data_IF_847176173852
#
_entry.id   IF_847176173852
#
_cell.length_a   1.000
_cell.length_b   1.000
_cell.length_c   1.000
_cell.angle_alpha   90.00
_cell.angle_beta   90.00
_cell.angle_gamma   90.00
#
_symmetry.space_group_name_H-M   'P 1'
#
loop_
_entity.id
_entity.type
_entity.pdbx_description
1 polymer ?
#
# COMPACT_ATOMS: atom_id res chain seq x y z
N UNK A 1 -29.80 4.71 26.15
CA UNK A 1 -29.76 3.91 24.93
C UNK A 1 -30.00 4.37 24.18
N UNK A 2 -31.50 5.06 24.14
CA UNK A 2 -31.72 6.50 23.18
C UNK A 2 -30.76 7.54 22.43
N UNK A 3 -29.87 7.79 22.64
CA UNK A 3 -28.90 8.44 22.43
C UNK A 3 -27.93 7.65 21.55
N UNK A 4 -27.26 6.61 21.65
CA UNK A 4 -26.93 5.67 21.09
C UNK A 4 -27.79 5.35 19.85
N UNK A 5 -28.72 4.92 19.83
CA UNK A 5 -29.56 5.00 19.24
C UNK A 5 -29.90 5.41 17.80
N UNK A 6 -29.80 6.88 17.91
CA UNK A 6 -29.71 8.04 17.27
C UNK A 6 -28.36 7.96 16.51
N UNK A 7 -27.13 8.20 17.18
CA UNK A 7 -25.71 8.13 17.18
C UNK A 7 -25.59 6.85 16.01
N UNK A 8 -25.85 5.48 16.24
CA UNK A 8 -26.28 4.19 15.31
C UNK A 8 -26.89 4.68 14.56
N UNK A 9 -27.66 5.44 14.39
CA UNK A 9 -28.64 5.59 12.60
C UNK A 9 -27.79 6.77 12.08
N UNK A 10 -27.66 7.52 12.68
CA UNK A 10 -26.56 8.93 11.92
C UNK A 10 -25.44 7.99 11.13
N UNK A 11 -24.65 7.06 12.20
CA UNK A 11 -23.39 6.51 11.69
C UNK A 11 -24.12 5.42 10.12
N UNK A 12 -25.01 4.54 10.28
CA UNK A 12 -26.07 3.86 9.52
C UNK A 12 -25.86 5.03 8.22
N UNK A 13 -26.70 5.55 8.23
CA UNK A 13 -26.96 6.72 7.10
C UNK A 13 -25.62 7.58 6.78
N UNK A 14 -25.08 7.74 7.23
CA UNK A 14 -23.49 8.35 6.98
C UNK A 14 -23.43 6.62 5.51
N UNK A 15 -23.00 5.92 5.89
CA UNK A 15 -22.27 4.55 5.68
C UNK A 15 -23.17 4.45 4.60
N UNK A 16 -24.48 4.79 4.17
CA UNK A 16 -25.52 4.12 2.80
C UNK A 16 -25.15 5.56 2.31
N UNK A 17 -24.69 6.51 2.00
CA UNK A 17 -24.69 7.64 1.29
C UNK A 17 -23.29 7.89 1.03
N UNK A 18 -21.99 7.18 1.81
CA UNK A 18 -20.72 6.55 1.37
C UNK A 18 -20.75 5.60 0.43
N UNK A 19 -21.31 5.01 0.73
CA UNK A 19 -21.51 3.82 -0.19
C UNK A 19 -22.06 4.00 -1.84
N UNK A 20 -22.92 4.79 -1.49
CA UNK A 20 -23.81 5.70 -2.94
C UNK A 20 -22.97 5.96 -3.65
N UNK A 21 -22.32 7.44 -2.76
CA UNK A 21 -21.01 8.09 -3.78
C UNK A 21 -20.13 7.25 -3.74
N UNK A 22 -19.27 6.39 -3.70
CA UNK A 22 -18.48 5.22 -3.86
C UNK A 22 -19.33 4.41 -5.36
N UNK A 23 -20.36 4.07 -5.38
CA UNK A 23 -20.66 3.18 -6.51
C UNK A 23 -20.87 4.59 -7.73
N UNK A 24 -21.56 5.45 -7.70
CA UNK A 24 -21.06 6.65 -8.17
C UNK A 24 -19.68 7.27 -9.01
N UNK A 25 -18.81 6.82 -7.86
CA UNK A 25 -17.51 7.22 -8.67
C UNK A 25 -17.26 5.85 -9.55
N UNK A 26 -17.38 4.81 -8.91
CA UNK A 26 -16.98 3.98 -9.66
C UNK A 26 -17.61 3.58 -10.68
N UNK A 27 -18.79 4.16 -11.25
CA UNK A 27 -19.70 4.07 -12.39
C UNK A 27 -18.93 5.15 -13.35
N UNK A 28 -17.90 6.22 -12.96
CA UNK A 28 -16.75 7.33 -14.02
C UNK A 28 -15.55 6.50 -14.09
N UNK A 29 -14.98 6.45 -13.13
CA UNK A 29 -13.66 5.97 -12.70
C UNK A 29 -13.20 4.19 -12.96
N UNK A 30 -14.63 3.39 -13.18
CA UNK A 30 -14.34 2.30 -13.29
C UNK A 30 -14.35 1.27 -12.49
N UNK A 31 -14.93 0.27 -11.99
CA UNK A 31 -15.15 -0.88 -11.12
C UNK A 31 -13.86 -0.91 -10.48
N UNK A 32 -12.64 -1.29 -11.04
CA UNK A 32 -11.62 -0.90 -10.50
C UNK A 32 -10.90 0.19 -9.10
N UNK A 33 -11.88 1.30 -9.54
CA UNK A 33 -11.52 2.24 -8.38
C UNK A 33 -12.11 1.99 -6.95
N UNK A 34 -12.87 0.87 -7.14
CA UNK A 34 -13.28 0.68 -5.41
C UNK A 34 -12.43 -0.52 -4.83
N UNK A 35 -11.27 -0.97 -5.84
CA UNK A 35 -9.87 -1.82 -5.20
C UNK A 35 -9.28 -1.29 -4.33
N UNK A 36 -9.18 0.63 -4.54
CA UNK A 36 -8.00 1.03 -3.80
C UNK A 36 -8.37 1.10 -2.78
N UNK A 37 -7.67 0.87 -1.37
CA UNK A 37 -7.97 0.53 -0.08
C UNK A 37 -7.49 2.17 0.38
N UNK A 38 -7.71 3.66 -0.20
CA UNK A 38 -8.16 4.91 0.33
C UNK A 38 -9.45 5.12 0.06
N UNK A 39 -10.42 4.19 -1.09
CA UNK A 39 -11.40 4.45 -1.17
C UNK A 39 -12.16 3.97 -0.16
N UNK A 40 -12.23 2.53 -0.26
CA UNK A 40 -12.69 1.64 0.77
C UNK A 40 -12.93 1.83 1.80
N UNK A 41 -11.62 2.87 2.57
CA UNK A 41 -11.69 3.21 3.62
C UNK A 41 -13.18 3.80 4.62
N UNK A 42 -13.95 4.73 3.39
CA UNK A 42 -14.88 5.11 3.64
C UNK A 42 -15.99 4.41 3.92
N UNK A 43 -16.10 3.35 3.53
CA UNK A 43 -17.19 2.09 3.78
C UNK A 43 -16.59 1.41 5.13
N UNK A 44 -15.54 0.70 4.82
CA UNK A 44 -14.96 0.46 6.00
C UNK A 44 -15.31 1.08 7.68
N UNK A 45 -15.14 2.79 7.63
CA UNK A 45 -15.15 3.55 8.45
C UNK A 45 -16.14 3.39 9.74
N UNK A 46 -17.41 3.29 8.51
CA UNK A 46 -18.95 3.42 8.95
C UNK A 46 -19.23 1.91 9.76
N UNK A 47 -19.05 0.91 8.88
CA UNK A 47 -19.34 -0.52 9.32
C UNK A 47 -18.21 -0.75 10.68
N UNK A 48 -17.32 -0.13 10.94
CA UNK A 48 -16.57 -0.21 11.81
C UNK A 48 -17.25 0.23 12.92
N UNK A 49 -17.73 1.56 12.76
CA UNK A 49 -18.37 2.30 13.92
C UNK A 49 -19.21 2.27 14.26
N UNK A 50 -20.58 1.85 13.03
CA UNK A 50 -21.35 0.83 13.62
C UNK A 50 -21.72 -0.09 14.76
N UNK A 51 -20.31 -1.26 13.85
CA UNK A 51 -20.07 -2.49 15.09
C UNK A 51 -19.34 -1.90 16.42
N UNK A 52 -18.94 -0.99 16.36
CA UNK A 52 -18.24 -0.51 18.09
C UNK A 52 -19.75 0.17 18.65
N UNK A 53 -20.56 0.76 18.14
CA UNK A 53 -21.24 1.37 18.76
C UNK A 53 -22.43 0.04 19.02
N UNK A 54 -22.74 -0.91 18.54
CA UNK A 54 -23.47 -1.96 18.82
C UNK A 54 -22.94 -2.90 20.01
N UNK A 55 -21.70 -3.11 19.93
CA UNK A 55 -20.87 -3.88 20.79
C UNK A 55 -21.26 -3.11 22.45
N UNK A 56 -20.63 -1.76 22.25
CA UNK A 56 -21.42 -0.64 23.35
C UNK A 56 -22.52 -1.00 24.00
N UNK A 57 -23.83 -0.99 22.95
CA UNK A 57 -24.57 -0.85 23.75
C UNK A 57 -24.86 -2.50 24.27
N UNK A 58 -24.57 -3.66 23.53
CA UNK A 58 -24.74 -4.96 24.04
C UNK A 58 -24.03 -5.28 25.61
N UNK A 59 -22.70 -4.46 25.79
CA UNK A 59 -21.87 -4.57 26.91
C UNK A 59 -22.49 -4.00 28.11
N UNK A 60 -23.30 -3.03 27.76
CA UNK A 60 -23.97 -2.28 28.68
C UNK A 60 -25.01 -2.66 30.06
N UNK A 61 -25.53 -3.94 29.41
CA UNK A 61 -26.37 -4.77 30.17
C UNK A 61 -25.86 -5.91 30.48
N UNK A 62 -24.64 -6.38 30.83
CA UNK A 62 -24.14 -7.58 30.83
C UNK A 62 -23.26 -7.90 31.96
N UNK A 63 -23.04 -8.94 32.51
CA UNK A 63 -21.79 -9.57 33.60
C UNK A 63 -20.28 -9.00 33.79
N UNK A 64 -19.55 -8.33 34.89
CA UNK A 64 -18.48 -7.63 34.62
C UNK A 64 -17.40 -9.09 33.52
N UNK A 65 -17.87 -10.24 34.14
CA UNK A 65 -17.06 -11.54 32.87
C UNK A 65 -17.55 -11.34 31.06
N UNK A 66 -18.55 -11.34 30.98
CA UNK A 66 -18.61 -11.06 29.81
C UNK A 66 -17.92 -9.27 28.79
N UNK A 67 -18.10 -8.67 29.72
CA UNK A 67 -17.21 -7.28 29.36
C UNK A 67 -15.85 -7.46 29.26
N UNK A 68 -15.35 -8.27 30.27
CA UNK A 68 -14.03 -8.95 30.05
C UNK A 68 -13.60 -9.56 28.75
N UNK A 69 -14.28 -10.77 28.40
CA UNK A 69 -13.91 -11.59 27.09
C UNK A 69 -14.40 -10.75 26.14
N UNK A 70 -15.59 -10.01 25.97
CA UNK A 70 -15.31 -9.09 24.64
C UNK A 70 -14.23 -8.28 24.53
N UNK A 71 -13.82 -7.58 25.77
CA UNK A 71 -12.47 -6.76 25.24
C UNK A 71 -11.14 -7.41 24.85
N UNK A 72 -11.57 -8.70 25.61
CA UNK A 72 -9.81 -9.94 25.11
C UNK A 72 -10.48 -10.36 23.71
N UNK A 73 -11.66 -10.64 23.69
CA UNK A 73 -11.78 -10.95 21.70
C UNK A 73 -11.39 -9.84 20.76
N UNK A 74 -12.02 -8.26 21.32
CA UNK A 74 -11.34 -7.16 20.72
C UNK A 74 -9.72 -7.34 20.54
N UNK A 75 -9.18 -7.17 21.33
CA UNK A 75 -7.91 -7.69 21.22
C UNK A 75 -7.17 -8.63 20.15
N UNK A 76 -7.75 -9.31 21.04
CA UNK A 76 -7.02 -10.78 19.95
C UNK A 76 -7.52 -10.46 18.45
N UNK A 77 -8.64 -10.20 17.98
CA UNK A 77 -8.84 -9.24 16.54
C UNK A 77 -7.75 -7.87 16.46
N UNK A 78 -7.64 -7.42 16.91
CA UNK A 78 -6.42 -6.30 16.64
C UNK A 78 -5.36 -7.17 16.41
N UNK A 79 -4.57 -7.86 17.63
CA UNK A 79 -3.80 -8.27 17.25
C UNK A 79 -3.59 -9.40 15.46
N UNK A 80 -4.65 -9.79 15.39
CA UNK A 80 -4.78 -10.70 14.18
C UNK A 80 -4.42 -9.94 13.39
N UNK A 81 -4.99 -8.61 13.03
CA UNK A 81 -5.08 -7.48 11.88
C UNK A 81 -3.70 -6.74 11.49
N UNK A 82 -3.04 -6.87 12.87
CA UNK A 82 -1.63 -6.30 12.49
C UNK A 82 -0.48 -7.65 12.19
N UNK A 83 -0.80 -8.52 12.66
CA UNK A 83 0.40 -9.89 12.26
C UNK A 83 1.16 -9.90 11.15
N UNK A 84 2.07 -9.78 11.07
CA UNK A 84 3.07 -9.70 9.77
C UNK A 84 2.75 -10.07 8.26
N UNK A 85 1.65 -11.14 7.85
CA UNK A 85 1.28 -11.45 6.76
C UNK A 85 0.04 -10.55 6.31
N UNK A 86 -0.39 -9.40 6.85
CA UNK A 86 -1.16 -8.43 6.70
C UNK A 86 -0.84 -7.46 6.13
N UNK A 87 -0.66 -6.42 7.22
CA UNK A 87 -0.78 -5.08 7.59
C UNK A 87 0.63 -4.38 7.48
N UNK A 88 1.52 -4.81 8.15
CA UNK A 88 2.90 -4.42 8.51
C UNK A 88 4.33 -5.14 7.86
N UNK A 89 3.76 -5.98 6.41
CA UNK A 89 4.36 -6.63 5.86
C UNK A 89 5.61 -5.33 5.15
N UNK A 90 6.51 -5.61 4.88
CA UNK A 90 7.30 -4.85 4.01
C UNK A 90 7.06 -4.78 2.67
N UNK A 91 7.20 -3.36 2.42
CA UNK A 91 6.45 -3.17 0.53
C UNK A 91 7.62 -3.66 -0.16
N UNK A 92 7.79 -4.89 -0.53
CA UNK A 92 8.34 -5.73 -0.87
C UNK A 92 7.53 -6.60 -2.05
N UNK A 93 7.83 -6.61 -3.39
CA UNK A 93 6.99 -7.05 -4.18
C UNK A 93 8.12 -8.68 -4.60
N UNK A 94 7.22 -9.36 -5.02
CA UNK A 94 7.84 -10.81 -5.53
C UNK A 94 8.54 -11.34 -4.68
N UNK A 95 7.98 -11.66 -3.37
CA UNK A 95 8.49 -12.45 -1.65
C UNK A 95 9.83 -12.33 -2.27
N UNK A 96 10.79 -11.14 -2.32
CA UNK A 96 12.22 -11.01 -2.08
C UNK A 96 12.17 -11.07 -0.52
N UNK A 97 13.70 -11.21 -0.20
CA UNK A 97 14.24 -11.19 1.23
C UNK A 97 14.27 -9.88 1.28
N UNK A 98 14.47 -8.89 2.30
CA UNK A 98 15.10 -7.54 2.61
C UNK A 98 16.75 -7.35 1.66
N UNK A 99 17.33 -8.14 1.88
CA UNK A 99 18.72 -8.38 1.37
C UNK A 99 18.76 -8.45 -0.02
N UNK A 100 17.64 -9.35 -0.71
CA UNK A 100 17.75 -9.29 -2.11
C UNK A 100 16.71 -7.89 -2.61
N UNK A 101 16.07 -7.30 -2.10
CA UNK A 101 15.15 -6.07 -2.70
C UNK A 101 16.29 -4.95 -2.07
N UNK A 102 17.12 -4.60 -1.42
CA UNK A 102 17.81 -3.62 -0.77
C UNK A 102 18.71 -4.24 -2.57
N UNK A 103 19.56 -5.57 -2.65
CA UNK A 103 20.50 -5.02 -3.38
C UNK A 103 19.90 -4.98 -4.96
N UNK A 104 18.90 -5.08 -5.53
CA UNK A 104 18.36 -4.64 -6.26
C UNK A 104 17.32 -2.91 -6.44
N UNK A 105 17.38 -2.42 -5.42
CA UNK A 105 17.38 -0.95 -5.18
C UNK A 105 19.41 -0.23 -5.17
N UNK A 106 19.99 -0.80 -4.86
CA UNK A 106 20.96 -0.25 -4.81
C UNK A 106 21.99 -0.48 -6.04
N UNK A 107 21.67 -1.42 -6.68
CA UNK A 107 21.81 -1.78 -7.89
C UNK A 107 21.45 -0.52 -9.18
N UNK A 108 20.03 -0.19 -8.90
CA UNK A 108 19.55 0.91 -9.62
C UNK A 108 20.36 2.23 -9.25
N UNK A 109 20.57 2.67 -8.09
CA UNK A 109 21.32 3.44 -7.84
C UNK A 109 22.49 3.93 -8.11
N UNK A 110 23.28 2.61 -8.21
CA UNK A 110 24.73 2.98 -8.39
C UNK A 110 24.92 3.01 -10.11
N UNK A 111 24.16 2.15 -10.79
CA UNK A 111 24.47 2.69 -12.17
C UNK A 111 23.91 4.19 -12.39
N UNK A 112 22.68 5.13 -11.69
CA UNK A 112 22.60 6.24 -12.16
C UNK A 112 23.86 6.74 -11.30
N UNK A 113 24.39 6.88 -10.11
CA UNK A 113 25.32 7.43 -9.73
C UNK A 113 26.90 7.54 -10.83
N UNK A 114 26.99 5.89 -11.41
CA UNK A 114 27.74 5.84 -12.23
C UNK A 114 27.91 6.53 -13.22
N UNK A 115 26.48 7.16 -14.19
CA UNK A 115 26.23 7.79 -15.11
C UNK A 115 26.60 9.30 -14.61
N UNK A 116 26.13 9.78 -13.37
CA UNK A 116 26.12 11.38 -12.71
C UNK A 116 28.25 11.62 -12.65
N UNK A 117 28.32 10.65 -11.86
CA UNK A 117 29.89 10.71 -12.35
C UNK A 117 30.68 10.54 -13.17
N UNK A 118 30.09 10.24 -14.45
CA UNK A 118 30.54 10.26 -16.05
C UNK A 118 30.21 11.26 -16.43
N UNK A 119 29.65 12.64 -15.76
CA UNK A 119 28.86 13.62 -16.69
C UNK A 119 27.85 13.53 -17.75
N UNK A 120 27.05 11.79 -17.46
CA UNK A 120 26.04 11.43 -18.62
C UNK A 120 25.01 12.08 -17.88
N UNK A 121 24.25 12.35 -19.71
CA UNK A 121 22.97 13.25 -18.98
C UNK A 121 21.85 12.27 -19.53
N UNK A 122 22.39 11.30 -19.99
CA UNK A 122 21.13 10.35 -20.50
C UNK A 122 21.97 8.72 -20.11
N UNK A 123 21.25 7.91 -20.24
CA UNK A 123 20.90 6.75 -19.42
C UNK A 123 20.04 5.60 -19.78
N UNK A 124 20.60 4.13 -20.21
CA UNK A 124 19.74 3.26 -20.22
C UNK A 124 20.04 2.33 -18.66
N UNK A 125 18.61 2.25 -18.24
CA UNK A 125 18.78 1.69 -16.57
C UNK A 125 18.16 -0.03 -16.83
N UNK A 126 19.35 -0.54 -16.32
CA UNK A 126 18.78 -1.75 -16.10
C UNK A 126 18.21 -2.51 -15.31
N UNK A 127 16.91 -3.07 -15.01
CA UNK A 127 16.24 -3.44 -13.93
C UNK A 127 16.11 -5.45 -13.81
N UNK A 128 15.30 -5.81 -12.65
CA UNK A 128 15.51 -7.36 -13.50
C UNK A 128 13.59 -7.38 -13.47
N UNK A 129 13.44 -7.93 -14.50
CA UNK A 129 11.93 -8.21 -15.46
C UNK A 129 10.79 -8.24 -14.09
N UNK A 130 9.97 -7.30 -13.83
CA UNK A 130 8.76 -7.81 -13.16
C UNK A 130 7.84 -8.11 -13.25
N UNK A 131 6.38 -7.85 -12.82
CA UNK A 131 5.70 -8.38 -13.77
C UNK A 131 4.25 -7.49 -14.66
N UNK A 132 5.35 -6.42 -15.28
CA UNK A 132 4.25 -5.22 -16.09
C UNK A 132 3.17 -4.66 -15.22
N UNK A 133 2.84 -5.18 -14.74
CA UNK A 133 1.58 -4.38 -13.13
C UNK A 133 1.73 -3.17 -12.81
N UNK A 134 2.63 -2.25 -13.17
CA UNK A 134 3.23 -1.21 -12.40
C UNK A 134 3.63 -1.01 -11.37
N UNK A 135 4.59 -2.39 -11.15
CA UNK A 135 4.84 -2.62 -9.76
C UNK A 135 6.56 -2.91 -9.66
N UNK A 136 7.20 -2.29 -8.48
CA UNK A 136 8.50 -2.52 -8.19
C UNK A 136 9.22 -3.75 -8.93
N UNK A 137 10.44 -4.18 -9.71
CA UNK A 137 11.52 -3.24 -10.12
C UNK A 137 10.49 -2.27 -11.19
N UNK A 138 11.02 -1.23 -10.84
CA UNK A 138 10.20 0.26 -11.56
C UNK A 138 9.54 -0.67 -13.11
N UNK A 139 8.12 0.09 -13.25
CA UNK A 139 7.78 -0.17 -14.78
C UNK A 139 8.69 0.98 -15.88
N UNK A 140 8.75 0.67 -16.96
CA UNK A 140 9.30 1.37 -18.29
C UNK A 140 9.17 2.51 -17.86
N UNK A 141 8.11 3.14 -17.56
CA UNK A 141 7.94 4.63 -17.48
C UNK A 141 8.04 5.43 -16.70
N UNK A 142 8.72 4.81 -15.35
CA UNK A 142 9.29 5.44 -14.14
C UNK A 142 10.64 5.93 -14.10
N UNK A 143 11.46 6.15 -15.15
CA UNK A 143 12.60 6.27 -15.48
C UNK A 143 13.03 7.90 -15.14
N UNK A 144 11.66 9.04 -15.72
CA UNK A 144 11.61 10.29 -15.42
C UNK A 144 11.54 10.67 -13.68
N UNK A 145 10.77 9.93 -12.93
CA UNK A 145 10.58 9.95 -11.71
C UNK A 145 11.98 9.71 -10.56
N UNK A 146 12.73 8.75 -11.19
CA UNK A 146 13.72 7.97 -10.62
C UNK A 146 15.38 9.29 -10.46
N UNK A 147 15.23 9.49 -11.40
CA UNK A 147 16.21 10.94 -11.95
C UNK A 147 15.85 12.17 -11.01
N UNK A 148 14.85 12.69 -11.17
CA UNK A 148 14.33 13.58 -10.04
C UNK A 148 14.20 13.29 -8.53
N UNK A 149 13.78 12.25 -8.35
CA UNK A 149 13.81 11.57 -7.30
C UNK A 149 15.56 11.13 -6.36
N UNK A 150 16.47 10.85 -7.31
CA UNK A 150 17.69 10.97 -6.48
C UNK A 150 18.70 12.45 -6.73
N UNK A 151 17.94 12.82 -7.65
CA UNK A 151 18.74 14.69 -7.78
C UNK A 151 18.23 15.69 -6.49
N UNK A 152 16.43 15.62 -5.96
CA UNK A 152 15.92 16.09 -4.91
C UNK A 152 16.73 15.23 -3.77
N UNK A 153 17.08 14.31 -3.60
CA UNK A 153 17.73 13.83 -2.64
C UNK A 153 19.14 13.97 -2.15
N UNK A 154 19.63 14.55 -2.98
CA UNK A 154 21.16 15.03 -3.33
C UNK A 154 22.14 14.10 -3.39
N UNK A 155 21.62 12.88 -4.25
CA UNK A 155 22.30 11.97 -4.82
C UNK A 155 23.16 11.78 -6.18
N UNK A 156 22.56 12.09 -6.38
CA UNK A 156 23.20 12.39 -8.18
C UNK A 156 23.25 14.48 -7.95
N UNK A 157 23.72 14.93 -9.03
CA UNK A 157 23.99 16.04 -9.01
C UNK A 157 23.45 16.89 -10.34
N UNK A 158 23.57 16.18 -11.79
CA UNK A 158 22.70 15.98 -12.68
C UNK A 158 21.87 15.93 -13.10
N UNK A 159 20.83 16.53 -13.72
CA UNK A 159 19.42 15.62 -14.57
C UNK A 159 20.06 14.93 -15.50
N UNK A 160 19.18 14.05 -14.86
CA UNK A 160 19.91 12.07 -15.70
C UNK A 160 18.50 12.22 -16.55
N UNK A 161 18.81 11.91 -17.72
CA UNK A 161 17.52 11.58 -18.75
C UNK A 161 17.54 9.54 -18.69
N UNK A 162 16.53 8.70 -18.11
CA UNK A 162 16.79 7.43 -17.68
C UNK A 162 15.43 7.01 -18.75
N UNK A 163 15.97 5.63 -19.37
CA UNK A 163 15.02 4.40 -20.17
C UNK A 163 15.36 3.70 -19.50
N UNK A 164 14.13 2.90 -18.75
CA UNK A 164 14.31 1.88 -18.00
C UNK A 164 13.96 0.17 -18.64
N UNK A 165 15.11 -0.18 -19.01
CA UNK A 165 14.98 -1.11 -19.49
C UNK A 165 15.18 -2.57 -19.06
N UNK A 166 13.34 -3.59 -18.81
CA UNK A 166 14.04 -4.97 -18.25
C UNK A 166 15.09 -5.66 -18.49
N UNK A 167 15.53 -6.33 -18.02
CA UNK A 167 16.78 -7.71 -18.39
C UNK A 167 16.74 -9.03 -17.60
N UNK A 168 16.33 -9.88 -17.74
CA UNK A 168 15.98 -10.82 -17.75
C UNK A 168 17.15 -11.77 -16.63
N UNK A 169 18.04 -11.90 -17.81
CA UNK A 169 19.89 -11.74 -17.27
C UNK A 169 20.44 -11.20 -15.45
N UNK A 170 19.81 -10.00 -14.93
CA UNK A 170 19.57 -9.65 -13.84
C UNK A 170 18.67 -10.35 -12.65
N UNK A 171 17.55 -10.56 -13.28
CA UNK A 171 16.58 -11.43 -12.70
C UNK A 171 17.61 -13.02 -12.29
N UNK A 172 18.35 -14.08 -12.95
CA UNK A 172 19.16 -14.71 -12.67
C UNK A 172 20.24 -14.33 -11.53
N UNK A 173 21.17 -13.17 -12.32
CA UNK A 173 21.96 -12.48 -11.27
C UNK A 173 21.73 -12.15 -10.08
N UNK A 174 20.47 -11.70 -9.81
CA UNK A 174 20.30 -11.02 -8.68
C UNK A 174 19.40 -12.08 -7.68
N UNK A 175 19.23 -13.34 -8.31
CA UNK A 175 17.99 -14.45 -7.66
C UNK A 175 17.11 -13.55 -7.24
N UNK A 176 16.24 -12.72 -8.37
CA UNK A 176 14.71 -12.30 -8.56
C UNK A 176 13.85 -12.98 -9.70
N UNK A 177 12.96 -13.59 -8.97
CA UNK A 177 11.84 -14.32 -9.79
C UNK A 177 11.67 -13.72 -10.77
N UNK A 178 11.22 -14.36 -11.89
CA UNK A 178 11.05 -14.15 -13.01
C UNK A 178 9.52 -14.18 -13.10
N UNK A 179 8.38 -13.11 -13.34
CA UNK A 179 7.19 -12.63 -12.95
C UNK A 179 6.50 -12.28 -14.62
#
# INVERSE_FOLDING_TARGET
>A
NRDQSIVFFIVFISGVLSLIALVLLCARAGSYYAARPVVMWGGFLYVSMASFITIDILAKDRTKLINALLAFCTIILVYKGLTSNSTLKQSINLNLSYSQAKAVSQNIIDQVISTDRNNGTNMILYVPKGDDHDNWPFPIYEGPFIGKALKNYGIIQNDIYIEVKPDIYLNQKMSVPIS
#
